data_IF_625064265021
#
_entry.id   IF_625064265021
#
_cell.length_a   1.000
_cell.length_b   1.000
_cell.length_c   1.000
_cell.angle_alpha   90.00
_cell.angle_beta   90.00
_cell.angle_gamma   90.00
#
_symmetry.space_group_name_H-M   'P 1'
#
loop_
_entity.id
_entity.type
_entity.pdbx_description
1 polymer ?
#
# COMPACT_ATOMS: atom_id res chain seq x y z
N UNK A 1 -50.93 -23.87 73.70
CA UNK A 1 -49.88 -25.29 73.75
C UNK A 1 -49.53 -25.10 72.06
N UNK A 2 -48.45 -24.61 71.63
CA UNK A 2 -47.71 -25.48 70.51
C UNK A 2 -47.60 -24.97 69.14
N UNK A 3 -46.71 -23.48 69.37
CA UNK A 3 -46.49 -23.47 68.12
C UNK A 3 -45.90 -24.55 66.96
N UNK A 4 -46.11 -24.39 65.80
CA UNK A 4 -45.10 -24.37 64.24
C UNK A 4 -45.25 -24.51 63.05
N UNK A 5 -44.61 -23.43 62.79
CA UNK A 5 -44.27 -23.31 61.51
C UNK A 5 -44.36 -24.13 59.62
N UNK A 6 -45.21 -23.16 59.01
CA UNK A 6 -44.92 -23.33 57.72
C UNK A 6 -43.92 -23.57 57.12
N UNK A 7 -43.44 -24.55 56.22
CA UNK A 7 -41.82 -25.03 54.99
C UNK A 7 -42.52 -24.60 53.77
N UNK A 8 -42.28 -23.89 53.20
CA UNK A 8 -42.40 -23.68 51.73
C UNK A 8 -40.81 -23.61 51.08
N UNK A 9 -40.43 -24.70 50.18
CA UNK A 9 -39.85 -25.74 49.41
C UNK A 9 -39.74 -24.43 48.45
N UNK A 10 -38.41 -23.76 48.16
CA UNK A 10 -38.15 -22.64 47.41
C UNK A 10 -36.79 -23.48 46.21
N UNK A 11 -37.13 -23.99 45.21
CA UNK A 11 -36.03 -24.50 44.31
C UNK A 11 -35.74 -23.24 43.70
N UNK A 12 -34.67 -23.21 44.08
CA UNK A 12 -33.81 -22.31 43.54
C UNK A 12 -32.87 -23.22 42.38
N UNK A 13 -33.44 -23.40 40.86
CA UNK A 13 -32.22 -23.65 39.80
C UNK A 13 -31.40 -22.85 39.87
N UNK A 14 -29.93 -23.08 39.75
CA UNK A 14 -29.15 -23.14 39.75
C UNK A 14 -28.67 -22.94 38.38
N UNK A 15 -29.48 -22.63 37.20
CA UNK A 15 -28.19 -22.62 35.93
C UNK A 15 -26.82 -22.22 35.53
N UNK A 16 -26.06 -23.14 36.04
CA UNK A 16 -25.06 -23.18 36.01
C UNK A 16 -23.99 -23.04 34.49
N UNK A 17 -23.95 -21.86 34.23
CA UNK A 17 -23.38 -21.42 33.30
C UNK A 17 -21.86 -21.97 33.10
N UNK A 18 -21.72 -23.32 32.34
CA UNK A 18 -20.53 -23.57 32.46
C UNK A 18 -19.62 -22.60 31.25
N UNK A 19 -18.93 -22.13 32.03
CA UNK A 19 -17.74 -20.82 30.87
C UNK A 19 -16.72 -22.19 30.79
N UNK A 20 -16.70 -22.25 29.73
CA UNK A 20 -15.92 -23.28 28.76
C UNK A 20 -14.54 -22.67 28.86
N UNK A 21 -14.12 -21.95 29.56
CA UNK A 21 -12.34 -21.59 29.61
C UNK A 21 -11.52 -22.58 28.93
N UNK A 22 -10.87 -22.37 27.78
CA UNK A 22 -10.15 -23.11 26.90
C UNK A 22 -9.00 -23.03 27.55
N UNK A 23 -9.09 -24.34 28.22
CA UNK A 23 -7.59 -24.76 29.07
C UNK A 23 -6.72 -23.52 27.78
N UNK A 24 -5.40 -22.36 28.36
CA UNK A 24 -4.47 -21.99 28.12
C UNK A 24 -3.42 -23.29 28.01
N UNK A 25 -2.98 -23.22 27.20
CA UNK A 25 -1.96 -24.48 26.42
C UNK A 25 -0.79 -23.50 27.55
N UNK A 26 0.32 -24.19 28.25
CA UNK A 26 1.02 -24.33 29.08
C UNK A 26 2.38 -23.67 27.84
N UNK A 27 3.40 -22.77 27.55
CA UNK A 27 4.30 -22.95 27.19
C UNK A 27 5.66 -23.75 27.03
N UNK A 28 5.91 -24.75 26.65
CA UNK A 28 7.13 -25.39 26.93
C UNK A 28 8.18 -24.50 27.00
N UNK A 29 8.99 -24.79 28.12
CA UNK A 29 9.78 -24.02 29.03
C UNK A 29 11.20 -23.37 28.11
N UNK A 30 11.32 -24.35 27.06
CA UNK A 30 12.59 -24.03 26.08
C UNK A 30 11.76 -22.74 25.05
N UNK A 31 10.72 -22.58 24.76
CA UNK A 31 10.39 -21.91 23.89
C UNK A 31 9.92 -20.40 24.59
N UNK A 32 9.10 -20.96 26.20
CA UNK A 32 8.90 -19.36 27.17
C UNK A 32 10.53 -18.87 27.52
N UNK A 33 11.22 -19.71 28.08
CA UNK A 33 12.95 -19.14 27.99
C UNK A 33 13.21 -18.82 26.96
N UNK A 34 13.31 -19.08 25.21
CA UNK A 34 14.21 -18.53 24.15
C UNK A 34 13.08 -16.82 24.05
N UNK A 35 11.53 -16.75 24.45
CA UNK A 35 11.39 -15.28 24.35
C UNK A 35 12.01 -14.25 25.50
N UNK A 36 11.76 -14.70 26.71
CA UNK A 36 12.47 -14.25 27.87
C UNK A 36 13.69 -13.60 28.12
N UNK A 37 14.92 -14.66 27.43
CA UNK A 37 16.16 -14.22 27.05
C UNK A 37 16.67 -13.38 25.71
N UNK A 38 15.74 -13.34 24.85
CA UNK A 38 15.12 -12.38 24.33
C UNK A 38 14.67 -11.13 24.72
N UNK A 39 14.40 -10.84 25.78
CA UNK A 39 13.36 -9.66 26.15
C UNK A 39 12.24 -9.47 25.94
N UNK A 40 11.53 -11.06 25.65
CA UNK A 40 10.24 -10.65 25.31
C UNK A 40 9.26 -11.61 26.11
N UNK A 41 8.33 -10.42 26.93
CA UNK A 41 7.61 -11.28 27.87
C UNK A 41 6.67 -11.72 27.63
N UNK A 42 6.33 -13.10 28.18
CA UNK A 42 5.24 -13.87 27.76
C UNK A 42 3.85 -13.55 27.49
N UNK A 43 3.27 -12.65 28.07
CA UNK A 43 1.88 -11.24 27.89
C UNK A 43 2.31 -10.47 26.51
N UNK A 44 2.76 -10.97 26.48
CA UNK A 44 3.47 -10.13 24.44
C UNK A 44 3.28 -11.22 23.45
N UNK A 45 2.92 -12.20 24.08
CA UNK A 45 3.24 -13.69 22.68
C UNK A 45 1.91 -14.22 22.62
N UNK A 46 1.43 -14.02 21.47
CA UNK A 46 0.06 -15.26 20.92
C UNK A 46 0.63 -16.55 20.34
N UNK A 47 0.62 -17.91 20.24
CA UNK A 47 0.69 -18.40 19.30
C UNK A 47 -0.36 -19.40 18.85
N UNK A 48 -0.62 -19.43 17.41
CA UNK A 48 -1.66 -20.81 17.37
C UNK A 48 -0.70 -21.98 16.29
N UNK A 49 -0.49 -23.03 16.62
CA UNK A 49 -0.50 -24.09 15.88
C UNK A 49 -1.63 -25.02 15.82
N UNK A 50 -2.13 -25.32 14.33
CA UNK A 50 -3.32 -25.62 13.91
C UNK A 50 -2.60 -26.62 12.79
N UNK A 51 -3.36 -27.69 13.07
CA UNK A 51 -2.57 -29.01 11.69
C UNK A 51 -4.35 -28.30 10.89
N UNK A 52 -4.28 -28.68 9.52
CA UNK A 52 -5.25 -28.10 8.59
C UNK A 52 -5.76 -29.85 8.51
N UNK A 53 -7.41 -29.48 8.78
CA UNK A 53 -8.28 -30.60 8.59
C UNK A 53 -8.62 -31.15 9.85
N UNK A 54 -8.15 -30.65 10.68
CA UNK A 54 -8.54 -30.56 12.62
C UNK A 54 -9.35 -29.83 12.96
N UNK A 55 -9.88 -29.99 13.77
CA UNK A 55 -11.19 -29.13 14.01
C UNK A 55 -10.54 -28.33 15.68
N UNK A 56 -9.52 -28.62 16.04
CA UNK A 56 -9.06 -28.51 17.13
C UNK A 56 -7.34 -27.99 17.24
N UNK A 57 -6.55 -26.69 17.37
CA UNK A 57 -5.64 -26.54 17.05
C UNK A 57 -4.27 -27.46 18.00
N UNK A 58 -3.52 -27.85 17.47
CA UNK A 58 -2.46 -28.89 17.77
C UNK A 58 -1.75 -28.50 19.35
N UNK A 59 -1.44 -26.53 19.12
CA UNK A 59 -1.17 -25.58 20.31
C UNK A 59 -1.97 -24.52 20.30
N UNK A 60 -2.32 -24.12 21.60
CA UNK A 60 -2.87 -22.91 21.85
C UNK A 60 -2.65 -21.96 22.80
N UNK A 61 -1.69 -20.46 22.53
CA UNK A 61 -1.77 -19.60 23.92
C UNK A 61 -1.94 -18.53 23.41
N UNK A 62 -2.46 -18.10 24.46
CA UNK A 62 -3.17 -16.85 24.57
C UNK A 62 -3.98 -16.48 22.83
N UNK A 63 -4.72 -17.32 22.17
CA UNK A 63 -4.65 -17.44 21.09
C UNK A 63 -5.84 -16.64 20.57
N UNK A 64 -6.95 -16.24 21.58
CA UNK A 64 -8.16 -14.88 21.54
C UNK A 64 -7.70 -13.54 21.59
N UNK A 65 -6.45 -13.12 22.26
CA UNK A 65 -5.99 -12.50 22.81
C UNK A 65 -5.85 -11.48 21.02
N UNK A 66 -6.47 -10.29 21.57
CA UNK A 66 -6.21 -9.44 19.80
C UNK A 66 -4.45 -8.44 20.18
N UNK A 67 -4.34 -8.27 18.85
CA UNK A 67 -2.37 -8.50 18.97
C UNK A 67 -2.46 -7.37 17.49
N UNK A 68 -1.31 -6.82 17.80
CA UNK A 68 -1.19 -5.62 16.51
C UNK A 68 -0.17 -7.24 15.39
N UNK A 69 -0.74 -6.94 14.26
CA UNK A 69 -0.39 -8.17 13.05
C UNK A 69 0.37 -7.39 12.76
N UNK A 70 0.92 -6.45 12.35
CA UNK A 70 1.67 -6.46 10.94
C UNK A 70 1.19 -6.23 9.86
N UNK A 71 2.52 -6.51 9.12
CA UNK A 71 2.47 -7.59 8.15
C UNK A 71 1.59 -8.48 7.10
N UNK A 72 1.19 -9.37 8.52
CA UNK A 72 0.38 -10.59 8.44
C UNK A 72 -1.30 -10.19 8.31
N UNK A 73 -1.53 -8.89 8.52
CA UNK A 73 -2.76 -8.45 8.13
C UNK A 73 -2.83 -8.80 6.25
N UNK A 74 -2.08 -8.24 5.74
CA UNK A 74 -2.08 -8.58 4.35
C UNK A 74 -2.60 -9.99 3.48
N UNK A 75 -2.45 -10.97 4.64
CA UNK A 75 -3.04 -12.34 4.22
C UNK A 75 -4.92 -12.04 4.39
N UNK A 76 -4.87 -11.47 5.22
CA UNK A 76 -6.39 -11.15 5.15
C UNK A 76 -7.24 -10.44 3.87
N UNK A 77 -6.63 -9.60 3.82
CA UNK A 77 -6.84 -8.67 2.85
C UNK A 77 -6.51 -9.50 1.09
N UNK A 78 -5.48 -10.21 1.17
CA UNK A 78 -5.20 -10.46 -0.48
C UNK A 78 -6.36 -11.83 -0.36
N UNK A 79 -6.42 -12.72 0.87
CA UNK A 79 -7.26 -13.53 0.52
C UNK A 79 -9.19 -13.09 0.48
N UNK A 80 -9.23 -12.01 1.03
CA UNK A 80 -10.70 -11.63 0.55
C UNK A 80 -10.60 -11.01 -0.86
N UNK A 81 -9.42 -10.23 -1.31
CA UNK A 81 -9.78 -10.02 -2.55
C UNK A 81 -9.54 -11.55 -3.87
N UNK A 82 -8.80 -12.36 -4.03
CA UNK A 82 -9.09 -13.76 -4.19
C UNK A 82 -10.42 -13.97 -4.45
N UNK A 83 -11.39 -13.51 -3.31
CA UNK A 83 -12.40 -14.65 -3.15
C UNK A 83 -13.31 -13.51 -3.47
N UNK A 84 -13.29 -12.19 -3.26
CA UNK A 84 -14.29 -11.33 -3.80
C UNK A 84 -14.22 -10.69 -5.51
N UNK A 85 -13.42 -10.37 -5.73
CA UNK A 85 -12.90 -10.08 -7.25
C UNK A 85 -12.55 -11.21 -7.76
N UNK A 86 -12.04 -12.48 -7.44
CA UNK A 86 -11.63 -13.57 -8.25
C UNK A 86 -10.19 -12.78 -8.96
N UNK A 87 -9.52 -14.31 -9.32
CA UNK A 87 -7.66 -14.30 -9.45
C UNK A 87 -7.45 -13.55 -10.86
N UNK A 88 -8.44 -13.64 -11.51
CA UNK A 88 -8.01 -13.02 -13.02
C UNK A 88 -8.48 -11.23 -12.90
N UNK A 89 -9.11 -10.95 -12.22
CA UNK A 89 -9.51 -9.64 -11.56
C UNK A 89 -8.01 -8.91 -12.29
N UNK A 90 -8.40 -7.51 -13.31
CA UNK A 90 -7.49 -6.55 -13.74
C UNK A 90 -7.54 -5.28 -13.35
N UNK A 91 -7.16 -4.32 -13.00
CA UNK A 91 -7.33 -2.75 -12.88
C UNK A 91 -7.22 -2.02 -14.31
N UNK A 92 -7.92 -1.33 -14.01
CA UNK A 92 -7.59 -0.27 -15.32
C UNK A 92 -7.57 1.41 -15.01
N UNK A 93 -6.83 1.89 -16.38
CA UNK A 93 -6.44 3.38 -15.98
C UNK A 93 -6.96 4.05 -17.27
N UNK A 94 -8.23 4.74 -17.23
CA UNK A 94 -8.38 5.47 -18.76
C UNK A 94 -7.99 6.50 -19.17
N UNK A 95 -7.53 6.69 -20.31
CA UNK A 95 -7.80 8.42 -20.61
C UNK A 95 -9.06 8.57 -21.57
N UNK A 96 -9.50 9.61 -21.49
CA UNK A 96 -10.91 10.38 -22.39
C UNK A 96 -10.06 11.90 -22.67
N UNK A 97 -10.80 12.08 -24.16
CA UNK A 97 -10.35 13.19 -24.49
C UNK A 97 -11.64 14.91 -24.04
N UNK A 98 -11.55 15.27 -23.57
CA UNK A 98 -12.15 16.91 -23.60
C UNK A 98 -12.38 17.63 -24.39
N UNK A 99 -12.08 17.20 -25.86
CA UNK A 99 -12.37 17.65 -27.17
C UNK A 99 -11.80 17.07 -28.40
N UNK A 100 -12.03 17.10 -29.81
CA UNK A 100 -11.96 16.94 -30.55
C UNK A 100 -10.35 16.89 -31.16
N UNK A 101 -9.64 15.90 -31.40
CA UNK A 101 -8.15 15.91 -32.21
C UNK A 101 -8.47 16.34 -33.46
N UNK A 102 -7.55 17.42 -33.61
CA UNK A 102 -7.49 18.41 -34.60
C UNK A 102 -6.12 17.79 -35.19
N UNK A 103 -5.85 17.68 -36.56
CA UNK A 103 -4.27 17.82 -37.14
C UNK A 103 -3.03 16.82 -35.81
N UNK A 104 -4.05 16.00 -35.59
CA UNK A 104 -3.19 15.10 -34.43
C UNK A 104 -2.91 15.74 -33.26
N UNK A 105 -3.66 16.98 -33.12
CA UNK A 105 -3.80 17.93 -31.83
C UNK A 105 -4.65 17.73 -30.97
N UNK A 106 -5.34 17.29 -29.89
CA UNK A 106 -6.23 17.58 -28.91
C UNK A 106 -6.82 19.17 -28.54
N UNK A 107 -7.72 19.42 -29.00
CA UNK A 107 -8.38 20.96 -28.43
C UNK A 107 -9.10 20.42 -27.75
N UNK A 108 -8.52 20.68 -26.47
CA UNK A 108 -9.05 20.41 -25.10
C UNK A 108 -8.17 20.12 -24.35
N UNK A 109 -8.90 19.07 -22.69
CA UNK A 109 -7.98 18.62 -21.68
C UNK A 109 -7.91 17.45 -21.99
N UNK A 110 -6.64 16.90 -21.95
CA UNK A 110 -6.57 14.95 -21.52
C UNK A 110 -6.89 14.70 -20.72
N UNK A 111 -7.69 13.76 -19.98
CA UNK A 111 -8.30 13.53 -18.43
C UNK A 111 -7.39 11.99 -18.36
N UNK A 112 -6.98 11.63 -17.54
CA UNK A 112 -6.48 10.81 -16.89
C UNK A 112 -7.82 10.39 -16.13
N UNK A 113 -8.43 8.71 -15.29
CA UNK A 113 -9.05 8.29 -14.88
C UNK A 113 -8.30 7.09 -13.95
N UNK A 114 -7.67 7.30 -12.88
CA UNK A 114 -7.89 5.95 -12.02
C UNK A 114 -8.47 5.57 -11.76
N UNK A 115 -8.67 4.02 -11.62
CA UNK A 115 -9.16 2.69 -10.77
C UNK A 115 -8.77 2.06 -9.55
N UNK A 116 -7.69 2.67 -9.37
CA UNK A 116 -7.32 1.97 -8.11
C UNK A 116 -6.04 0.71 -8.08
N UNK A 117 -5.67 1.10 -9.50
CA UNK A 117 -4.52 -0.50 -9.89
C UNK A 117 -3.34 0.11 -8.76
N UNK A 118 -3.08 -1.37 -8.28
CA UNK A 118 -1.78 -1.33 -6.99
C UNK A 118 -0.55 -1.19 -7.58
N UNK A 119 -0.42 -1.52 -9.10
CA UNK A 119 1.35 -1.39 -9.61
C UNK A 119 0.98 -1.22 -11.00
N UNK A 120 0.92 0.14 -11.47
CA UNK A 120 1.54 0.54 -12.71
C UNK A 120 2.65 1.14 -12.68
N UNK A 121 4.07 -0.02 -13.47
CA UNK A 121 5.10 0.61 -13.47
C UNK A 121 5.51 1.30 -14.24
N UNK A 122 6.60 1.89 -14.56
CA UNK A 122 7.40 2.97 -15.32
C UNK A 122 7.29 2.48 -16.81
N UNK A 123 7.61 0.94 -16.72
CA UNK A 123 7.51 1.03 -18.65
C UNK A 123 6.21 0.56 -19.07
N UNK A 124 4.74 0.15 -17.87
CA UNK A 124 3.61 0.01 -18.33
C UNK A 124 3.13 1.76 -18.56
N UNK A 125 3.40 2.56 -17.91
CA UNK A 125 3.14 4.14 -18.17
C UNK A 125 4.06 4.66 -19.38
N UNK A 126 5.02 4.33 -19.58
CA UNK A 126 5.85 4.74 -21.07
C UNK A 126 4.99 3.78 -22.30
N UNK A 127 5.16 2.65 -22.31
CA UNK A 127 3.75 2.23 -23.04
C UNK A 127 2.26 2.46 -23.12
N UNK A 128 1.65 2.87 -22.19
CA UNK A 128 0.55 3.86 -22.46
C UNK A 128 0.79 5.23 -22.49
N UNK A 129 1.52 5.64 -22.26
CA UNK A 129 1.38 7.27 -23.25
C UNK A 129 2.20 6.75 -24.81
N UNK A 130 2.76 5.71 -24.92
CA UNK A 130 3.21 5.57 -26.29
C UNK A 130 1.82 5.18 -27.50
N UNK A 131 1.00 4.61 -26.33
CA UNK A 131 0.11 4.00 -26.92
C UNK A 131 -1.04 5.39 -27.78
N UNK A 132 -1.31 6.34 -26.62
CA UNK A 132 -1.65 7.56 -26.80
C UNK A 132 -1.43 8.91 -27.98
N UNK A 133 -0.21 8.39 -28.11
CA UNK A 133 0.78 8.67 -29.44
C UNK A 133 0.35 8.16 -30.55
N UNK A 134 0.39 6.87 -30.64
CA UNK A 134 0.11 6.14 -31.56
C UNK A 134 -1.39 6.39 -32.17
N UNK A 135 -2.18 6.14 -30.84
CA UNK A 135 -3.70 6.33 -31.62
C UNK A 135 -4.14 7.71 -32.22
N UNK A 136 -3.02 8.52 -32.46
CA UNK A 136 -3.06 9.93 -33.25
C UNK A 136 -3.05 11.15 -32.26
N UNK A 137 -2.95 11.06 -30.71
CA UNK A 137 -2.61 12.08 -29.89
C UNK A 137 -0.91 12.69 -30.23
N UNK A 138 -0.53 13.73 -30.63
CA UNK A 138 0.80 14.54 -31.24
C UNK A 138 0.96 15.28 -29.85
N UNK A 139 -0.19 15.99 -29.63
CA UNK A 139 -0.20 17.61 -29.33
C UNK A 139 -1.45 17.37 -28.28
N UNK A 140 -0.86 17.85 -26.93
CA UNK A 140 -2.28 18.54 -26.29
C UNK A 140 -2.67 19.89 -25.97
N UNK A 141 -3.33 20.64 -26.15
CA UNK A 141 -3.95 22.31 -26.69
C UNK A 141 -5.15 22.45 -25.20
N UNK A 142 -4.50 22.35 -24.23
CA UNK A 142 -5.24 22.19 -23.14
C UNK A 142 -4.69 21.55 -21.63
N UNK A 143 -5.39 20.79 -20.60
CA UNK A 143 -4.65 20.85 -19.79
C UNK A 143 -4.71 19.34 -19.66
N UNK A 144 -4.04 19.10 -18.44
CA UNK A 144 -3.49 17.44 -18.02
C UNK A 144 -4.74 17.36 -16.78
N UNK A 145 -6.16 17.06 -16.71
CA UNK A 145 -6.70 16.62 -15.80
C UNK A 145 -6.54 15.70 -15.25
N UNK A 146 -6.85 14.76 -13.79
CA UNK A 146 -6.63 13.81 -13.17
C UNK A 146 -8.13 13.47 -12.57
N UNK A 147 -8.77 12.28 -12.68
CA UNK A 147 -10.16 12.10 -12.47
C UNK A 147 -9.05 10.78 -10.86
N UNK A 148 -9.49 11.06 -9.72
CA UNK A 148 -9.12 10.29 -9.05
C UNK A 148 -10.31 10.39 -8.17
N UNK A 149 -11.42 10.10 -8.33
CA UNK A 149 -12.86 10.34 -7.64
C UNK A 149 -12.93 8.36 -7.31
N UNK A 150 -12.40 7.78 -8.10
CA UNK A 150 -12.97 6.12 -7.94
C UNK A 150 -12.46 6.39 -6.06
N UNK A 151 -11.81 6.95 -5.61
CA UNK A 151 -11.57 6.87 -4.35
C UNK A 151 -11.96 8.20 -3.26
N UNK A 152 -12.28 8.00 -2.47
CA UNK A 152 -12.64 9.18 -1.21
C UNK A 152 -11.78 8.96 0.13
N UNK A 153 -10.49 9.59 0.39
CA UNK A 153 -9.53 9.43 1.30
C UNK A 153 -9.47 10.19 2.35
N UNK A 154 -9.39 10.13 3.58
CA UNK A 154 -9.46 10.96 4.55
C UNK A 154 -7.53 11.49 4.35
N UNK A 155 -7.53 12.95 4.63
CA UNK A 155 -5.91 13.53 5.02
C UNK A 155 -4.89 12.43 5.60
N UNK A 156 -4.18 12.21 4.75
CA UNK A 156 -3.22 11.55 5.06
C UNK A 156 -1.80 12.51 5.44
N UNK A 157 -1.22 12.01 6.56
CA UNK A 157 0.34 12.27 6.80
C UNK A 157 1.22 11.28 6.95
N UNK A 158 2.27 10.91 5.70
CA UNK A 158 3.32 9.56 5.52
C UNK A 158 3.94 9.50 6.73
N UNK A 159 4.61 10.39 7.47
CA UNK A 159 5.15 10.34 8.76
C UNK A 159 4.16 10.62 9.72
N UNK A 160 3.05 10.16 10.10
CA UNK A 160 2.52 9.34 11.11
C UNK A 160 2.84 8.07 11.79
N UNK A 161 2.98 7.13 10.87
CA UNK A 161 3.30 5.69 11.35
C UNK A 161 4.93 5.83 12.55
N UNK A 162 5.58 6.58 11.51
CA UNK A 162 7.14 6.30 12.10
C UNK A 162 8.23 7.80 12.25
N UNK A 163 7.26 8.68 11.26
CA UNK A 163 8.58 9.59 11.38
C UNK A 163 9.23 9.63 9.93
N UNK A 164 8.93 8.91 9.19
CA UNK A 164 10.04 8.77 8.11
C UNK A 164 8.81 8.70 6.50
N UNK A 165 8.45 10.00 6.36
CA UNK A 165 7.34 10.43 5.19
C UNK A 165 8.08 10.34 3.57
N UNK A 166 9.22 10.15 3.40
CA UNK A 166 9.93 9.56 2.27
C UNK A 166 10.35 8.12 1.87
N UNK A 167 9.87 7.38 2.94
CA UNK A 167 10.05 5.96 2.86
C UNK A 167 8.50 5.87 1.99
N UNK A 168 9.34 4.83 0.55
CA UNK A 168 7.90 4.29 -0.21
C UNK A 168 7.09 3.52 0.79
N UNK A 169 6.87 2.71 1.46
CA UNK A 169 6.33 1.84 2.52
C UNK A 169 5.32 2.49 2.98
N UNK A 170 5.14 4.08 3.54
CA UNK A 170 4.94 4.94 4.17
C UNK A 170 3.69 5.60 2.87
N UNK A 171 3.98 5.64 1.27
CA UNK A 171 3.15 5.99 0.63
C UNK A 171 1.83 5.67 0.77
N UNK A 172 0.90 6.45 0.55
CA UNK A 172 -0.88 6.81 0.72
C UNK A 172 -1.64 6.14 -0.40
N UNK A 173 -2.39 5.23 -0.16
CA UNK A 173 -3.30 4.69 -1.68
C UNK A 173 -3.57 5.96 -2.13
N UNK A 174 -4.13 5.99 -3.82
CA UNK A 174 -4.29 7.14 -4.67
C UNK A 174 -5.11 6.41 -5.42
N UNK A 175 -6.17 6.41 -6.21
CA UNK A 175 -7.01 6.26 -7.34
C UNK A 175 -6.22 6.05 -8.52
N UNK A 176 -5.40 6.78 -8.68
CA UNK A 176 -4.66 6.99 -10.11
C UNK A 176 -2.94 7.14 -9.11
N UNK A 177 -2.11 5.97 -8.94
CA UNK A 177 -0.92 5.67 -8.29
C UNK A 177 -0.29 5.05 -9.40
N UNK A 178 0.93 5.88 -9.81
CA UNK A 178 2.38 5.29 -11.15
C UNK A 178 3.29 5.24 -10.03
N UNK A 179 3.99 4.37 -10.36
CA UNK A 179 5.18 3.89 -10.21
C UNK A 179 5.43 3.76 -8.35
N UNK A 180 4.61 3.96 -7.44
CA UNK A 180 4.55 3.51 -6.06
C UNK A 180 4.18 5.03 -5.90
N UNK A 181 4.64 6.35 -6.44
CA UNK A 181 5.24 7.61 -6.00
C UNK A 181 6.81 7.51 -5.83
N UNK A 182 7.22 6.52 -6.54
CA UNK A 182 8.88 6.40 -6.05
C UNK A 182 9.40 7.37 -7.13
N UNK A 183 10.90 7.24 -6.81
CA UNK A 183 12.06 7.58 -7.22
C UNK A 183 13.10 6.75 -6.81
N UNK A 184 13.42 6.42 -7.45
CA UNK A 184 15.16 5.77 -7.17
C UNK A 184 16.45 6.59 -7.57
N UNK A 185 17.05 6.88 -6.25
CA UNK A 185 18.49 7.74 -6.26
C UNK A 185 19.51 6.44 -6.50
N UNK A 186 20.33 6.31 -7.62
CA UNK A 186 21.29 5.82 -8.33
C UNK A 186 22.73 6.54 -8.00
N UNK A 187 23.11 5.85 -7.19
CA UNK A 187 24.66 5.81 -6.47
C UNK A 187 25.31 5.22 -7.50
N UNK A 188 26.13 5.51 -8.63
CA UNK A 188 27.81 5.10 -9.22
C UNK A 188 28.59 5.81 -9.02
N UNK A 189 29.67 5.02 -8.55
CA UNK A 189 30.86 5.28 -7.74
C UNK A 189 31.48 5.15 -9.05
N UNK A 190 32.45 5.83 -9.41
CA UNK A 190 34.09 5.85 -10.65
C UNK A 190 35.16 5.82 -9.79
N UNK A 191 35.67 4.64 -9.54
CA UNK A 191 37.09 5.27 -8.67
C UNK A 191 38.08 5.04 -9.35
N UNK A 192 38.22 5.14 -11.28
CA UNK A 192 39.29 5.68 -11.98
C UNK A 192 38.89 6.83 -12.00
N UNK A 193 37.73 8.02 -12.29
CA UNK A 193 37.34 9.42 -12.28
C UNK A 193 37.28 10.31 -10.90
N UNK A 194 37.52 9.31 -10.05
CA UNK A 194 37.62 9.09 -8.63
C UNK A 194 35.68 10.02 -8.27
N UNK A 195 35.15 10.11 -8.70
CA UNK A 195 33.61 10.52 -8.67
C UNK A 195 32.47 9.49 -8.30
N UNK A 196 31.54 10.52 -8.11
CA UNK A 196 30.34 9.44 -8.04
C UNK A 196 28.85 9.94 -8.38
N UNK A 197 28.58 9.14 -9.24
CA UNK A 197 26.63 10.32 -10.12
C UNK A 197 26.03 10.11 -9.30
N UNK A 198 25.10 10.44 -8.91
CA UNK A 198 23.74 10.13 -8.66
C UNK A 198 22.56 10.49 -9.64
N UNK A 199 22.08 9.89 -10.18
CA UNK A 199 21.09 9.55 -10.72
C UNK A 199 20.07 9.30 -10.72
N UNK A 200 18.22 10.23 -10.93
CA UNK A 200 16.85 9.49 -10.17
C UNK A 200 16.33 8.78 -11.96
N UNK A 201 15.87 7.60 -11.17
CA UNK A 201 14.64 7.10 -12.11
C UNK A 201 13.27 6.98 -11.28
N UNK A 202 11.90 7.07 -12.15
CA UNK A 202 12.13 7.89 -13.60
C UNK A 202 12.86 9.12 -13.70
N UNK A 203 13.58 10.03 -14.42
CA UNK A 203 13.59 10.76 -14.48
C UNK A 203 12.63 12.06 -14.39
N UNK A 204 12.10 12.84 -13.47
CA UNK A 204 11.46 14.06 -13.71
C UNK A 204 12.06 15.32 -13.35
N UNK A 205 11.42 16.15 -14.40
CA UNK A 205 12.21 17.18 -14.61
C UNK A 205 11.76 18.56 -13.01
N UNK A 206 10.78 18.23 -12.44
CA UNK A 206 10.22 18.75 -10.53
C UNK A 206 11.32 18.21 -10.04
N UNK A 207 12.16 16.76 -9.92
CA UNK A 207 12.87 16.37 -9.19
C UNK A 207 14.56 16.89 -9.23
N UNK A 208 15.28 18.15 -8.61
CA UNK A 208 16.30 18.39 -8.92
C UNK A 208 17.47 17.38 -8.04
N UNK A 209 18.69 17.18 -8.56
CA UNK A 209 19.73 16.97 -8.44
C UNK A 209 20.80 17.55 -7.48
N UNK A 210 21.30 17.82 -6.62
CA UNK A 210 21.96 18.75 -6.76
C UNK A 210 23.71 18.06 -6.68
N UNK A 211 24.62 18.62 -6.11
CA UNK A 211 25.81 17.89 -6.14
C UNK A 211 25.68 16.19 -5.43
N UNK A 212 26.31 15.90 -6.34
CA UNK A 212 26.74 14.25 -5.62
C UNK A 212 27.40 14.57 -4.62
N UNK A 213 27.64 13.51 -3.88
CA UNK A 213 28.41 12.71 -2.26
C UNK A 213 30.21 12.67 -3.10
N UNK A 214 31.34 13.21 -2.48
CA UNK A 214 32.46 13.13 -2.69
C UNK A 214 32.70 11.67 -2.79
N UNK A 215 33.26 11.31 -3.72
CA UNK A 215 34.27 9.93 -3.43
C UNK A 215 35.13 10.05 -2.32
N UNK A 216 35.42 8.48 -1.90
CA UNK A 216 36.42 8.13 -0.60
C UNK A 216 37.01 6.86 -1.02
N UNK A 217 37.97 6.65 0.17
CA UNK A 217 38.21 4.96 0.14
C UNK A 217 37.98 4.25 1.65
N UNK A 218 36.61 5.19 1.95
CA UNK A 218 36.30 4.51 3.13
C UNK A 218 35.59 3.53 3.59
N UNK A 219 35.25 2.67 4.38
CA UNK A 219 34.02 1.12 4.42
C UNK A 219 32.54 1.93 4.29
N UNK A 220 32.15 1.19 2.90
CA UNK A 220 30.85 1.76 2.89
C UNK A 220 29.92 1.61 4.01
N UNK A 221 29.76 0.63 5.07
CA UNK A 221 28.96 1.03 6.65
C UNK A 221 27.83 1.36 5.80
N UNK A 222 26.91 2.89 7.29
CA UNK A 222 26.06 3.02 6.67
C UNK A 222 25.91 4.64 6.25
N UNK A 223 26.11 3.76 4.56
CA UNK A 223 26.18 4.83 3.95
C UNK A 223 25.45 5.56 3.71
N UNK A 224 23.77 5.21 3.30
CA UNK A 224 22.66 6.92 3.92
C UNK A 224 23.12 7.70 4.37
N UNK A 225 23.74 7.48 5.77
CA UNK A 225 23.86 8.48 6.63
C UNK A 225 25.19 9.47 6.33
N UNK A 226 26.34 8.62 5.61
CA UNK A 226 27.40 9.35 5.02
C UNK A 226 27.25 10.08 3.89
N UNK A 227 26.32 10.11 3.04
CA UNK A 227 26.34 11.06 1.66
C UNK A 227 25.82 12.06 2.50
N UNK A 228 25.16 12.48 3.62
CA UNK A 228 24.59 13.35 4.23
C UNK A 228 23.47 13.90 3.06
N UNK A 229 22.88 13.26 2.87
CA UNK A 229 21.40 13.73 2.21
C UNK A 229 20.55 14.99 3.18
N UNK A 230 20.28 15.73 2.18
CA UNK A 230 19.31 16.91 2.28
C UNK A 230 18.10 16.94 1.45
N UNK A 231 16.79 16.57 1.83
CA UNK A 231 15.93 16.44 1.03
C UNK A 231 14.61 18.06 1.26
N UNK A 232 14.56 18.53 0.56
CA UNK A 232 13.39 19.30 0.18
C UNK A 232 12.60 19.64 -0.48
N UNK A 233 11.03 19.30 -0.36
CA UNK A 233 10.22 18.67 -0.92
C UNK A 233 9.05 19.57 -0.36
N UNK A 234 8.38 20.54 -1.84
CA UNK A 234 7.10 20.82 -1.90
C UNK A 234 6.13 19.62 -2.10
N UNK A 235 4.90 20.25 -2.51
CA UNK A 235 3.66 19.05 -3.01
C UNK A 235 4.19 18.68 -4.46
N UNK A 236 4.87 20.03 -5.34
CA UNK A 236 4.90 19.61 -6.60
C UNK A 236 6.74 19.67 -7.28
N UNK A 237 7.67 20.13 -6.45
CA UNK A 237 8.73 19.80 -6.35
C UNK A 237 9.74 19.41 -5.55
N UNK A 238 10.49 18.97 -6.11
CA UNK A 238 11.83 18.39 -5.03
C UNK A 238 12.98 18.75 -5.66
N UNK A 239 13.89 18.78 -4.07
CA UNK A 239 15.59 19.55 -4.34
C UNK A 239 16.14 18.01 -3.06
N UNK A 240 17.11 17.84 -4.11
CA UNK A 240 18.39 16.28 -3.26
C UNK A 240 19.31 16.90 -3.33
N UNK A 241 19.90 17.16 -2.40
CA UNK A 241 21.36 17.27 -2.10
C UNK A 241 21.80 16.78 -1.26
N UNK A 242 23.85 16.13 -1.35
CA UNK A 242 24.44 15.83 -0.92
C UNK A 242 25.93 16.44 0.01
N UNK A 243 25.97 16.22 1.10
CA UNK A 243 26.76 17.46 1.74
C UNK A 243 28.00 16.49 2.28
N UNK A 244 27.77 15.18 1.92
CA UNK A 244 28.75 13.87 2.61
C UNK A 244 29.87 13.31 1.47
N UNK A 245 30.02 12.16 2.05
CA UNK A 245 30.78 10.93 1.19
C UNK A 245 30.32 10.04 0.79
N UNK A 246 31.00 9.50 -0.07
CA UNK A 246 30.66 7.97 -0.88
C UNK A 246 31.51 7.27 -0.59
N UNK A 247 31.74 5.58 0.08
CA UNK A 247 32.72 4.60 0.05
C UNK A 247 32.86 3.95 -1.74
N UNK A 248 33.67 4.10 -2.02
CA UNK A 248 34.39 3.36 -3.44
C UNK A 248 33.40 2.22 -3.40
N UNK A 249 33.98 1.33 -2.62
CA UNK A 249 33.92 0.19 -1.93
C UNK A 249 32.44 -0.14 -1.65
N UNK A 250 31.42 0.41 -1.57
CA UNK A 250 29.81 0.48 -1.38
C UNK A 250 29.11 -0.69 -3.19
N UNK A 251 30.73 0.21 -4.11
CA UNK A 251 29.66 -0.33 -5.59
C UNK A 251 28.30 0.45 -5.83
N UNK A 252 27.81 0.22 -7.05
CA UNK A 252 26.44 0.45 -6.80
C UNK A 252 25.32 0.57 -5.93
N UNK A 253 24.54 1.39 -5.21
CA UNK A 253 23.56 1.51 -4.57
C UNK A 253 22.23 2.17 -5.31
N UNK A 254 21.01 1.94 -4.98
CA UNK A 254 19.80 2.47 -4.49
C UNK A 254 19.02 2.50 -3.88
N UNK A 255 18.39 3.96 -3.34
CA UNK A 255 17.76 4.62 -2.47
C UNK A 255 16.56 4.88 -3.21
N UNK A 256 15.22 4.41 -2.86
CA UNK A 256 13.97 4.46 -3.42
C UNK A 256 13.38 5.64 -2.34
N UNK A 257 13.31 7.20 -2.73
CA UNK A 257 12.43 7.84 -2.01
C UNK A 257 10.81 8.51 -2.71
N UNK A 258 9.80 8.71 -1.92
CA UNK A 258 9.01 9.13 -2.43
C UNK A 258 8.36 10.78 -2.13
N UNK A 259 9.15 11.54 -3.41
CA UNK A 259 9.39 13.20 -2.95
C UNK A 259 8.66 14.32 -3.33
N UNK A 260 7.36 13.17 -4.05
CA UNK A 260 5.97 14.56 -4.65
C UNK A 260 4.71 14.14 -4.02
N UNK A 261 3.92 14.90 -4.10
CA UNK A 261 2.39 14.45 -3.77
C UNK A 261 1.92 13.41 -4.83
N UNK A 262 0.53 13.06 -4.81
CA UNK A 262 0.00 11.98 -5.78
C UNK A 262 -0.15 12.99 -6.92
N UNK A 263 -1.09 13.87 -6.88
CA UNK A 263 -0.99 14.48 -8.65
C UNK A 263 -0.05 15.15 -9.44
N UNK A 264 0.99 15.56 -8.88
CA UNK A 264 2.41 16.11 -9.05
C UNK A 264 2.90 14.93 -9.52
N UNK A 265 3.34 14.28 -9.17
CA UNK A 265 3.97 12.52 -9.21
C UNK A 265 3.46 12.23 -10.51
N UNK A 266 2.44 11.94 -10.55
CA UNK A 266 1.64 11.71 -12.20
C UNK A 266 1.83 12.48 -13.42
N UNK A 267 1.47 13.56 -12.78
CA UNK A 267 1.65 15.11 -13.93
C UNK A 267 3.51 15.01 -14.50
N UNK A 268 3.97 14.62 -13.57
CA UNK A 268 5.77 14.84 -13.64
C UNK A 268 5.97 13.44 -14.47
N UNK A 269 5.64 12.26 -13.95
CA UNK A 269 5.56 10.73 -14.74
C UNK A 269 4.69 11.28 -16.48
N UNK A 270 3.61 11.72 -16.54
CA UNK A 270 3.10 12.19 -17.77
C UNK A 270 3.89 13.06 -18.46
N UNK A 271 4.28 13.73 -18.11
CA UNK A 271 4.92 14.79 -19.30
C UNK A 271 6.25 14.47 -19.58
N UNK A 272 6.96 13.48 -18.85
CA UNK A 272 7.86 13.14 -18.84
C UNK A 272 8.23 12.20 -20.22
N UNK A 273 7.06 11.04 -19.93
CA UNK A 273 6.89 9.71 -20.59
C UNK A 273 6.11 10.32 -21.98
N UNK A 274 5.36 11.24 -22.06
CA UNK A 274 4.47 11.27 -22.93
C UNK A 274 5.69 12.52 -24.06
N UNK A 275 6.50 13.04 -23.61
CA UNK A 275 7.73 13.82 -24.61
C UNK A 275 8.65 12.90 -24.72
N UNK A 276 8.71 11.90 -24.26
CA UNK A 276 10.05 10.98 -24.60
C UNK A 276 9.07 9.99 -25.63
N UNK A 277 8.10 10.19 -25.86
CA UNK A 277 7.14 9.31 -26.86
C UNK A 277 6.99 10.08 -27.67
N UNK A 278 7.47 11.34 -28.21
CA UNK A 278 7.79 12.60 -28.76
C UNK A 278 6.06 13.23 -28.42
N UNK A 279 5.59 13.33 -27.62
CA UNK A 279 4.49 14.29 -27.17
C UNK A 279 4.74 15.54 -27.25
N UNK A 280 3.93 16.23 -27.31
CA UNK A 280 3.81 18.00 -26.91
C UNK A 280 2.74 18.44 -26.13
N UNK A 281 3.41 18.75 -25.06
CA UNK A 281 2.45 19.29 -23.69
C UNK A 281 2.88 20.81 -23.16
N UNK A 282 2.07 21.56 -23.18
CA UNK A 282 2.52 22.62 -22.28
C UNK A 282 1.45 23.55 -21.31
N UNK A 283 0.34 22.51 -21.03
CA UNK A 283 -1.26 22.73 -20.44
C UNK A 283 -0.46 22.62 -18.77
N UNK A 284 -1.83 22.74 -17.68
CA UNK A 284 -1.49 22.88 -16.44
C UNK A 284 -1.75 21.45 -15.80
N UNK A 285 -1.66 21.17 -14.92
CA UNK A 285 -2.47 19.91 -13.58
C UNK A 285 -3.80 20.81 -13.51
N UNK A 286 -4.71 19.58 -13.07
CA UNK A 286 -6.25 19.98 -12.79
C UNK A 286 -6.46 18.52 -12.16
N UNK A 287 -7.40 18.69 -11.35
CA UNK A 287 -8.20 17.89 -10.99
C UNK A 287 -9.67 17.51 -11.16
N UNK A 288 -10.70 17.49 -12.37
CA UNK A 288 -12.18 17.04 -12.22
C UNK A 288 -12.43 15.68 -12.99
N UNK A 289 -13.88 15.30 -12.31
CA UNK A 289 -14.34 13.34 -12.93
C UNK A 289 -14.37 13.94 -14.46
N UNK A 290 -13.75 12.96 -14.86
CA UNK A 290 -13.88 11.95 -16.13
C UNK A 290 -15.58 12.49 -16.35
N UNK A 291 -16.14 13.02 -18.07
CA UNK A 291 -17.28 13.13 -18.37
C UNK A 291 -17.92 11.74 -18.43
N UNK A 292 -19.34 11.89 -17.79
CA UNK A 292 -20.25 10.38 -17.75
C UNK A 292 -20.59 9.87 -18.79
N UNK A 293 -20.39 8.18 -19.07
CA UNK A 293 -20.95 7.90 -19.86
C UNK A 293 -19.90 7.87 -21.26
N UNK A 294 -18.79 8.55 -21.07
CA UNK A 294 -17.70 8.83 -22.49
C UNK A 294 -16.95 7.77 -22.63
N UNK A 295 -16.55 7.33 -24.09
CA UNK A 295 -15.94 5.69 -24.18
C UNK A 295 -14.42 6.62 -23.86
N UNK A 296 -13.31 6.00 -23.01
CA UNK A 296 -11.89 5.95 -22.97
C UNK A 296 -11.61 5.75 -24.52
N UNK A 297 -10.49 6.76 -24.55
CA UNK A 297 -9.50 7.14 -25.75
C UNK A 297 -8.61 5.92 -25.72
N UNK A 298 -7.95 5.82 -24.83
CA UNK A 298 -7.36 4.35 -24.47
C UNK A 298 -7.43 3.95 -23.22
N UNK A 299 -7.08 2.71 -22.76
CA UNK A 299 -7.25 2.32 -21.78
C UNK A 299 -5.56 1.37 -21.59
N UNK A 300 -5.25 1.26 -20.02
CA UNK A 300 -3.66 0.70 -19.59
C UNK A 300 -5.01 -0.24 -18.46
N UNK A 301 -4.71 -1.75 -18.25
CA UNK A 301 -4.83 -3.03 -17.67
C UNK A 301 -3.62 -3.38 -17.40
N UNK A 302 -3.97 -3.64 -15.71
CA UNK A 302 -2.97 -4.56 -14.67
C UNK A 302 -3.11 -5.97 -15.26
N UNK A 303 -1.72 -6.22 -14.21
CA UNK A 303 -1.53 -7.85 -14.25
C UNK A 303 -2.63 -8.09 -13.91
N UNK A 304 -2.85 -9.15 -13.56
CA UNK A 304 -3.81 -10.27 -12.48
C UNK A 304 -3.80 -10.30 -11.44
N UNK A 305 -4.88 -9.96 -10.62
CA UNK A 305 -5.12 -10.28 -9.21
C UNK A 305 -4.15 -11.49 -8.55
N UNK A 306 -3.67 -12.12 -9.07
CA UNK A 306 -3.00 -13.25 -8.46
C UNK A 306 -1.37 -13.06 -8.72
N UNK A 307 -1.16 -12.48 -9.78
CA UNK A 307 0.46 -11.89 -9.32
C UNK A 307 0.61 -10.84 -8.73
N UNK A 308 -0.58 -10.05 -8.56
CA UNK A 308 -0.05 -8.88 -7.83
C UNK A 308 0.08 -8.99 -6.17
N UNK A 309 -1.12 -10.26 -5.90
CA UNK A 309 -1.60 -11.16 -4.78
C UNK A 309 0.32 -11.72 -4.19
N UNK A 310 0.88 -11.70 -4.99
CA UNK A 310 2.14 -12.65 -5.31
C UNK A 310 2.89 -11.85 -4.59
N UNK A 311 3.13 -10.63 -5.32
CA UNK A 311 3.94 -9.53 -4.71
C UNK A 311 3.88 -8.76 -3.94
N UNK A 312 2.50 -8.58 -2.86
CA UNK A 312 1.73 -7.79 -2.15
C UNK A 312 2.49 -8.80 -0.75
N UNK A 313 2.63 -10.08 -1.16
CA UNK A 313 2.26 -10.77 0.37
C UNK A 313 4.28 -11.24 0.24
N UNK A 314 4.94 -11.31 -0.80
CA UNK A 314 6.01 -11.43 -1.08
C UNK A 314 7.19 -10.42 -0.24
N UNK A 315 6.81 -9.29 -1.15
CA UNK A 315 7.21 -8.12 -0.64
C UNK A 315 6.62 -7.09 0.32
N UNK A 316 5.92 -7.69 0.85
CA UNK A 316 5.32 -7.46 2.41
C UNK A 316 4.61 -6.02 1.59
N UNK A 317 4.21 -5.51 0.42
CA UNK A 317 3.84 -4.08 0.15
C UNK A 317 2.75 -3.55 0.41
N UNK A 318 2.62 -2.37 1.33
CA UNK A 318 2.02 -2.10 2.04
C UNK A 318 0.92 -1.43 1.20
N UNK A 319 1.35 -0.26 0.00
CA UNK A 319 0.59 0.46 -0.96
C UNK A 319 -0.46 -0.20 -1.22
N UNK A 320 0.66 -1.49 -2.03
CA UNK A 320 -0.19 -2.13 -2.87
C UNK A 320 -1.47 -3.01 -2.03
N UNK A 321 -1.28 -3.50 -0.74
CA UNK A 321 -2.24 -3.76 0.30
C UNK A 321 -3.57 -2.95 0.31
N UNK A 322 -2.90 -1.92 0.28
CA UNK A 322 -3.64 -0.71 0.90
C UNK A 322 -4.71 0.12 -0.65
N UNK A 323 -4.73 -0.37 -1.49
CA UNK A 323 -4.64 -0.41 -2.80
C UNK A 323 -6.19 -1.41 -3.39
N UNK A 324 -5.58 -2.59 -2.94
CA UNK A 324 -6.48 -3.54 -2.72
C UNK A 324 -7.47 -3.75 -1.80
N UNK A 325 -7.35 -3.50 -0.94
CA UNK A 325 -8.47 -2.94 0.04
C UNK A 325 -9.42 -2.16 -0.31
N UNK A 326 -9.46 -0.85 -0.71
CA UNK A 326 -10.11 -0.08 -1.26
C UNK A 326 -10.76 -0.89 -2.49
N UNK A 327 -9.91 -1.49 -2.96
CA UNK A 327 -10.74 -2.23 -4.35
C UNK A 327 -11.77 -3.16 -4.25
N UNK A 328 -11.79 -3.95 -2.55
CA UNK A 328 -12.42 -4.39 -2.40
C UNK A 328 -14.43 -3.71 -2.09
N UNK A 329 -13.53 -2.85 -1.40
CA UNK A 329 -15.24 -1.74 -1.27
C UNK A 329 -15.52 -1.05 -2.61
N UNK A 330 -14.51 -0.72 -3.68
CA UNK A 330 -14.90 0.07 -5.17
C UNK A 330 -16.05 -1.13 -5.83
N UNK A 331 -15.74 -2.77 -5.62
CA UNK A 331 -16.31 -3.54 -6.34
C UNK A 331 -17.55 -4.03 -5.10
N UNK A 332 -17.71 -3.93 -4.04
CA UNK A 332 -18.93 -4.43 -3.12
C UNK A 332 -20.05 -2.95 -2.80
N UNK A 333 -19.81 -1.82 -3.67
CA UNK A 333 -20.36 -0.49 -2.99
C UNK A 333 -20.29 0.33 -4.11
N UNK A 334 -21.40 1.41 -4.35
CA UNK A 334 -20.93 2.33 -5.33
C UNK A 334 -19.81 3.33 -4.90
N UNK A 335 -19.28 3.75 -6.15
CA UNK A 335 -17.69 4.58 -5.70
C UNK A 335 -18.44 6.34 -4.84
N UNK A 336 -17.30 6.65 -4.33
CA UNK A 336 -16.50 6.49 -3.71
C UNK A 336 -15.93 5.74 -3.02
N UNK A 337 -14.95 4.85 -3.47
CA UNK A 337 -14.56 3.64 -1.77
C UNK A 337 -13.70 4.89 -1.11
N UNK A 338 -13.69 3.62 0.31
CA UNK A 338 -13.23 4.68 1.91
C UNK A 338 -12.55 3.50 2.39
N UNK A 339 -11.44 3.83 3.26
CA UNK A 339 -11.11 2.72 3.98
C UNK A 339 -12.08 2.28 5.24
N UNK A 340 -13.43 2.75 5.65
CA UNK A 340 -14.55 2.58 6.09
C UNK A 340 -15.32 1.31 5.52
N UNK A 341 -15.75 1.69 4.19
CA UNK A 341 -16.30 0.80 3.26
C UNK A 341 -15.41 -0.38 2.95
N UNK A 342 -14.03 -0.38 3.17
CA UNK A 342 -13.19 -1.46 2.97
C UNK A 342 -13.12 -2.21 4.01
N UNK A 343 -13.02 -1.82 5.31
CA UNK A 343 -13.37 -2.63 6.34
C UNK A 343 -14.87 -3.35 6.78
N UNK A 344 -15.51 -2.71 6.02
CA UNK A 344 -17.03 -3.38 6.03
C UNK A 344 -17.24 -4.74 4.92
N UNK A 345 -16.47 -4.40 3.90
CA UNK A 345 -16.19 -5.30 2.64
C UNK A 345 -15.38 -6.42 3.31
N UNK A 346 -15.05 -6.88 3.94
CA UNK A 346 -13.83 -7.42 4.30
C UNK A 346 -14.85 -8.28 5.67
N UNK A 347 -15.42 -7.82 6.45
CA UNK A 347 -16.20 -8.00 7.33
C UNK A 347 -17.92 -9.09 6.74
N UNK A 348 -18.10 -8.11 6.11
CA UNK A 348 -19.45 -8.76 4.99
C UNK A 348 -18.76 -10.22 4.76
N UNK A 349 -17.67 -10.28 3.74
CA UNK A 349 -17.38 -11.00 3.01
C UNK A 349 -17.00 -12.58 4.46
N UNK A 350 -16.63 -12.03 5.56
CA UNK A 350 -16.29 -12.92 6.65
C UNK A 350 -17.32 -13.69 7.26
N UNK A 351 -18.11 -12.69 7.26
CA UNK A 351 -19.43 -13.27 7.68
C UNK A 351 -20.37 -14.20 6.86
N UNK A 352 -20.27 -13.98 5.48
CA UNK A 352 -20.93 -14.39 4.40
C UNK A 352 -20.13 -16.18 4.63
N UNK A 353 -18.85 -16.11 4.57
CA UNK A 353 -17.74 -17.67 4.84
C UNK A 353 -18.45 -18.16 6.21
N UNK A 354 -18.95 -17.40 6.78
CA UNK A 354 -19.18 -18.04 8.34
C UNK A 354 -17.75 -18.54 9.51
N UNK A 355 -16.96 -17.20 8.81
CA UNK A 355 -15.28 -17.28 9.61
C UNK A 355 -15.71 -16.35 10.30
N UNK A 356 -15.37 -16.41 12.23
CA UNK A 356 -15.97 -15.70 12.82
C UNK A 356 -14.15 -15.41 12.94
N UNK A 357 -13.83 -14.20 13.25
CA UNK A 357 -12.38 -13.48 13.53
C UNK A 357 -13.03 -12.21 15.07
N UNK A 358 -12.77 -12.76 15.87
CA UNK A 358 -13.33 -12.03 17.06
C UNK A 358 -12.17 -10.93 17.65
N UNK A 359 -12.43 -9.65 17.63
CA UNK A 359 -11.63 -8.77 17.97
C UNK A 359 -10.75 -8.22 16.89
N UNK A 360 -11.42 -8.67 15.39
CA UNK A 360 -10.82 -7.68 14.31
C UNK A 360 -10.87 -6.44 14.61
N UNK A 361 -9.83 -5.57 14.34
CA UNK A 361 -9.73 -4.32 13.63
C UNK A 361 -8.93 -4.23 11.95
N UNK A 362 -9.65 -3.86 11.26
CA UNK A 362 -8.68 -3.32 10.40
C UNK A 362 -9.38 -2.86 9.53
N UNK A 363 -8.17 -1.51 9.11
CA UNK A 363 -8.83 -0.08 8.93
C UNK A 363 -8.04 0.31 7.70
N UNK A 364 -6.80 -0.16 7.22
CA UNK A 364 -6.04 0.04 6.27
C UNK A 364 -5.76 -1.27 4.89
N UNK A 365 -6.21 -2.29 6.15
CA UNK A 365 -5.46 -3.83 5.38
C UNK A 365 -4.27 -4.07 5.05
N UNK A 366 -2.87 -3.36 5.62
CA UNK A 366 -2.11 -3.61 5.27
C UNK A 366 -0.95 -4.11 6.65
N UNK A 367 -1.66 -3.73 7.47
CA UNK A 367 -0.79 -4.01 9.05
C UNK A 367 0.18 -2.91 9.35
N UNK A 368 0.46 -2.13 8.82
CA UNK A 368 0.83 -0.41 8.91
C UNK A 368 0.50 0.34 9.90
N UNK A 369 -0.51 -0.35 10.47
CA UNK A 369 -1.25 0.41 11.48
C UNK A 369 -0.63 0.24 12.98
N UNK A 370 -0.87 1.23 13.81
CA UNK A 370 -0.85 0.92 15.15
C UNK A 370 -2.11 0.38 16.03
N UNK A 371 -3.20 0.58 14.97
CA UNK A 371 -4.51 0.27 15.48
C UNK A 371 -5.22 -1.14 15.07
N UNK A 372 -4.58 -1.50 14.10
CA UNK A 372 -5.24 -2.68 13.27
C UNK A 372 -4.96 -4.01 14.47
N UNK A 373 -5.65 -4.83 14.13
CA UNK A 373 -5.89 -6.29 15.72
C UNK A 373 -6.44 -7.28 15.01
N UNK A 374 -5.90 -8.72 15.49
CA UNK A 374 -6.24 -9.49 14.65
C UNK A 374 -5.53 -10.83 16.43
N UNK A 375 -6.38 -11.36 16.00
CA UNK A 375 -5.64 -13.12 17.32
C UNK A 375 -5.37 -14.02 16.53
N UNK A 376 -4.52 -14.56 17.00
CA UNK A 376 -3.76 -15.90 16.71
C UNK A 376 -4.37 -17.01 15.79
N UNK A 377 -5.56 -17.24 16.77
CA UNK A 377 -6.57 -18.38 16.48
C UNK A 377 -7.29 -17.38 15.28
N UNK A 378 -7.49 -15.95 15.47
CA UNK A 378 -8.41 -15.82 14.45
C UNK A 378 -7.31 -15.85 12.29
N UNK A 379 -6.03 -15.55 13.29
CA UNK A 379 -5.70 -15.89 11.70
C UNK A 379 -5.50 -17.30 11.20
N UNK A 380 -5.55 -18.28 12.06
CA UNK A 380 -5.36 -19.56 11.41
C UNK A 380 -6.74 -20.22 10.96
N UNK A 381 -8.01 -19.23 11.19
CA UNK A 381 -8.94 -19.78 10.35
C UNK A 381 -8.89 -19.79 9.06
#
# INVERSE_FOLDING_TARGET
MRASLARIALIVATLAVASTSMARDVLPRAVGRAFLDHGVPLNRVAIVVQEIGKPKPLFAYDAERPMNPASVMKLVTTFAALEILGRDYRWKTEAYLGGPILNRTLKGDLILKGYGDPKITVEQWQLFMAALRANGLDAIDGDLVLDRSYFSLPLYDPASFDGEPLKPYNVGPDALLVNFKSVRLLFTPDAIAGTVSVNAEPRLDDVVLGRPPTLDASDCGDWRSTVGASFVTTADRASVAFGGRYAANCGERDWWVALLDHPHYVHAAFTTAFRDAGGKFTGSLKERRAPLGAEPFASLESAPLYDIVRDVNKLSNNVMARQIFLTLAAVMYPPPATPAKAGDAVKRWLKSRKVAIPGLVIENGSGLSRHERITAGGLAR
#
